data_IF_524842506826
#
_entry.id   IF_524842506826
#
_cell.length_a   1.000
_cell.length_b   1.000
_cell.length_c   1.000
_cell.angle_alpha   90.00
_cell.angle_beta   90.00
_cell.angle_gamma   90.00
#
_symmetry.space_group_name_H-M   'P 1'
#
loop_
_entity.id
_entity.type
_entity.pdbx_description
1 polymer ?
#
# COMPACT_ATOMS: atom_id res chain seq x y z
N UNK A 1 -16.65 1.69 81.16
CA UNK A 1 -16.15 0.78 81.77
C UNK A 1 -15.55 0.08 80.33
N UNK A 2 -14.48 -0.03 80.61
CA UNK A 2 -13.20 -0.67 80.20
C UNK A 2 -12.46 -0.94 79.11
N UNK A 3 -11.80 -0.20 78.87
CA UNK A 3 -10.31 -0.04 78.48
C UNK A 3 -9.61 -1.57 78.29
N UNK A 4 -9.19 -1.96 77.38
CA UNK A 4 -7.62 -2.94 77.51
C UNK A 4 -6.63 -2.44 76.01
N UNK A 5 -6.04 -1.49 76.01
CA UNK A 5 -4.58 -1.62 75.16
C UNK A 5 -3.89 -3.23 75.33
N UNK A 6 -3.14 -3.26 73.86
CA UNK A 6 -2.18 -3.78 74.39
C UNK A 6 -1.32 -3.70 72.48
N UNK A 7 -0.38 -3.09 72.52
CA UNK A 7 1.05 -2.68 72.83
C UNK A 7 1.98 -4.16 71.79
N UNK A 8 2.48 -3.61 71.05
CA UNK A 8 3.77 -4.28 70.64
C UNK A 8 3.86 -4.88 68.98
N UNK A 9 4.94 -4.86 68.07
CA UNK A 9 5.89 -5.06 68.05
C UNK A 9 6.37 -4.44 66.83
N UNK A 10 7.70 -4.00 66.50
CA UNK A 10 8.18 -3.14 65.72
C UNK A 10 9.11 -3.89 65.58
N UNK A 11 9.35 -4.97 64.43
CA UNK A 11 10.53 -5.17 63.78
C UNK A 11 11.30 -4.79 62.82
N UNK A 12 12.52 -4.43 63.18
CA UNK A 12 13.26 -3.50 62.18
C UNK A 12 14.09 -5.04 61.32
N UNK A 13 14.39 -4.62 60.32
CA UNK A 13 14.68 -5.02 59.00
C UNK A 13 16.18 -4.60 58.67
N UNK A 14 16.76 -5.27 58.58
CA UNK A 14 18.25 -4.37 58.10
C UNK A 14 18.93 -4.27 56.95
N UNK A 15 19.03 -2.96 56.87
CA UNK A 15 19.70 -2.40 55.84
C UNK A 15 20.59 -2.83 54.77
N UNK A 16 20.42 -3.51 54.16
CA UNK A 16 22.17 -3.67 53.95
C UNK A 16 22.00 -4.82 52.81
N UNK A 17 21.18 -4.71 51.86
CA UNK A 17 20.34 -5.77 50.76
C UNK A 17 20.10 -5.17 49.29
N UNK A 18 20.37 -3.84 49.43
CA UNK A 18 19.88 -3.59 47.90
C UNK A 18 20.67 -2.66 47.13
N UNK A 19 22.49 -3.27 47.14
CA UNK A 19 23.67 -2.59 46.45
C UNK A 19 24.43 -3.29 45.45
N UNK A 20 23.60 -4.26 45.28
CA UNK A 20 24.34 -4.88 44.15
C UNK A 20 23.53 -5.18 42.48
N UNK A 21 21.86 -5.24 42.32
CA UNK A 21 21.28 -5.16 41.42
C UNK A 21 21.36 -3.97 39.71
N UNK A 22 21.83 -2.88 40.56
CA UNK A 22 21.87 -1.74 39.99
C UNK A 22 22.97 -1.44 38.67
N UNK A 23 23.91 -2.31 38.86
CA UNK A 23 24.93 -2.06 37.90
C UNK A 23 25.19 -2.80 36.85
N UNK A 24 24.81 -4.18 36.67
CA UNK A 24 24.50 -5.24 35.56
C UNK A 24 23.37 -4.78 34.31
N UNK A 25 22.33 -3.68 34.46
CA UNK A 25 21.60 -2.97 33.87
C UNK A 25 22.05 -1.98 32.83
N UNK A 26 22.64 -0.96 33.84
CA UNK A 26 23.26 -0.03 32.86
C UNK A 26 24.64 -0.50 31.60
N UNK A 27 25.16 -0.97 32.03
CA UNK A 27 25.92 -1.68 31.39
C UNK A 27 25.60 -2.40 29.65
N UNK A 28 24.18 -3.05 29.67
CA UNK A 28 23.41 -3.42 28.40
C UNK A 28 23.46 -2.56 27.56
N UNK A 29 22.97 -1.32 27.93
CA UNK A 29 21.84 -0.58 27.33
C UNK A 29 23.00 0.74 26.63
N UNK A 30 24.31 0.69 27.02
CA UNK A 30 25.41 1.46 26.46
C UNK A 30 25.84 0.15 25.00
N UNK A 31 25.92 -0.92 25.12
CA UNK A 31 26.44 -1.45 24.17
C UNK A 31 25.22 -1.69 22.88
N UNK A 32 24.01 -1.52 23.15
CA UNK A 32 23.34 -1.41 22.01
C UNK A 32 23.49 -0.51 21.11
N UNK A 33 23.70 0.52 20.98
CA UNK A 33 23.97 1.94 20.21
C UNK A 33 25.16 1.99 19.65
N UNK A 34 26.31 0.83 19.28
CA UNK A 34 27.58 1.12 19.01
C UNK A 34 28.35 0.15 17.98
N UNK A 35 27.46 -0.65 17.57
CA UNK A 35 27.92 -1.86 16.27
C UNK A 35 28.95 -2.63 16.88
N UNK A 36 28.97 -3.01 18.29
CA UNK A 36 30.59 -3.38 18.80
C UNK A 36 30.12 -5.51 19.13
N UNK A 37 29.30 -5.76 18.48
CA UNK A 37 28.44 -7.21 18.64
C UNK A 37 29.41 -8.16 18.37
N UNK A 38 30.50 -8.11 17.18
CA UNK A 38 31.83 -8.81 17.12
C UNK A 38 32.79 -8.93 18.14
N UNK A 39 32.70 -7.95 18.96
CA UNK A 39 33.73 -8.33 20.05
C UNK A 39 34.07 -9.00 21.26
N UNK A 40 32.67 -8.94 21.68
CA UNK A 40 32.09 -9.64 22.74
C UNK A 40 31.59 -11.31 22.86
N UNK A 41 31.91 -11.64 21.24
CA UNK A 41 31.78 -13.22 21.13
C UNK A 41 33.21 -13.65 21.66
N UNK A 42 34.21 -12.57 21.75
CA UNK A 42 36.16 -13.16 21.96
C UNK A 42 36.28 -13.35 23.11
N UNK A 43 35.21 -12.31 24.12
CA UNK A 43 35.98 -12.46 25.41
C UNK A 43 34.99 -13.57 26.76
N UNK A 44 34.12 -13.96 25.91
CA UNK A 44 33.15 -14.94 26.78
C UNK A 44 33.20 -16.20 26.29
N UNK A 45 34.12 -16.93 25.48
CA UNK A 45 33.89 -18.01 25.03
C UNK A 45 32.90 -19.06 24.89
N UNK A 46 32.01 -18.40 24.51
CA UNK A 46 30.39 -18.87 23.83
C UNK A 46 30.48 -19.06 22.58
N UNK A 47 31.59 -19.40 21.67
CA UNK A 47 31.73 -20.12 20.15
C UNK A 47 31.52 -21.44 20.10
N UNK A 48 30.56 -21.50 18.97
CA UNK A 48 30.36 -22.84 18.56
C UNK A 48 29.80 -24.33 19.15
N UNK A 49 27.86 -23.82 18.81
CA UNK A 49 27.66 -24.90 18.45
C UNK A 49 26.17 -24.56 17.92
N UNK A 50 26.44 -24.45 16.61
CA UNK A 50 25.40 -23.97 15.63
C UNK A 50 25.74 -24.37 14.07
N UNK A 51 25.42 -25.90 13.57
CA UNK A 51 25.70 -26.19 12.43
C UNK A 51 25.70 -25.36 11.28
N UNK A 52 26.76 -25.36 10.01
CA UNK A 52 26.73 -24.59 9.10
C UNK A 52 25.28 -25.44 8.34
N UNK A 53 23.95 -24.85 8.01
CA UNK A 53 23.29 -24.88 6.96
C UNK A 53 24.18 -24.11 5.78
N UNK A 54 24.69 -24.83 4.97
CA UNK A 54 25.12 -23.93 3.66
C UNK A 54 23.58 -23.60 2.74
N UNK A 55 23.45 -22.19 2.80
CA UNK A 55 22.65 -22.12 1.55
C UNK A 55 22.67 -22.20 0.21
N UNK A 56 22.34 -23.12 -0.10
CA UNK A 56 22.06 -23.53 -1.58
C UNK A 56 22.06 -22.30 -2.58
N UNK A 57 22.93 -21.56 -3.17
CA UNK A 57 23.21 -20.39 -4.47
C UNK A 57 21.96 -21.53 -5.36
N UNK A 58 20.96 -20.82 -6.03
CA UNK A 58 20.99 -21.52 -7.21
C UNK A 58 21.60 -21.90 -8.39
N UNK A 59 22.18 -22.50 -8.95
CA UNK A 59 22.97 -23.08 -10.43
C UNK A 59 22.58 -22.19 -11.96
N UNK A 60 23.30 -22.03 -12.89
CA UNK A 60 22.59 -21.44 -13.28
C UNK A 60 22.75 -22.36 -14.56
N UNK A 61 21.03 -22.96 -15.24
CA UNK A 61 20.63 -23.43 -15.98
C UNK A 61 19.50 -23.02 -16.47
N UNK A 62 19.84 -22.19 -18.06
CA UNK A 62 20.70 -23.16 -19.42
C UNK A 62 20.29 -22.22 -20.14
N UNK A 63 21.40 -21.81 -20.68
CA UNK A 63 21.53 -21.18 -22.14
C UNK A 63 21.81 -22.11 -23.19
N UNK A 64 20.57 -22.22 -24.07
CA UNK A 64 20.96 -22.70 -24.97
C UNK A 64 20.08 -22.01 -26.27
N UNK A 65 20.95 -21.02 -26.83
CA UNK A 65 20.36 -20.12 -28.10
C UNK A 65 19.73 -21.12 -29.07
N UNK A 66 19.19 -20.56 -30.09
CA UNK A 66 18.80 -20.28 -31.38
C UNK A 66 18.31 -19.21 -31.76
N UNK A 67 19.58 -18.73 -32.39
CA UNK A 67 19.31 -17.96 -33.80
C UNK A 67 18.57 -18.20 -35.06
N UNK A 68 17.73 -17.43 -35.01
CA UNK A 68 16.43 -17.10 -36.23
C UNK A 68 16.37 -16.35 -36.55
N UNK A 69 17.46 -16.12 -37.86
CA UNK A 69 17.59 -15.07 -38.96
C UNK A 69 15.52 -14.52 -39.09
N UNK A 70 16.18 -12.89 -39.07
CA UNK A 70 14.95 -12.31 -39.64
C UNK A 70 15.61 -11.66 -41.31
N UNK A 71 14.72 -12.22 -42.24
CA UNK A 71 14.29 -11.62 -43.48
C UNK A 71 14.31 -9.48 -43.06
N UNK A 72 14.44 -9.24 -43.53
CA UNK A 72 14.78 -7.91 -44.32
C UNK A 72 13.26 -7.38 -45.51
N UNK A 73 12.61 -6.51 -44.90
CA UNK A 73 11.32 -5.99 -45.92
C UNK A 73 11.57 -4.84 -45.59
N UNK A 74 11.21 -4.26 -46.82
CA UNK A 74 11.92 -3.25 -47.84
C UNK A 74 10.57 -2.13 -47.70
N UNK A 75 10.90 -0.91 -47.80
CA UNK A 75 9.50 -0.40 -47.30
C UNK A 75 9.16 0.23 -49.29
N UNK A 76 7.93 0.93 -48.72
CA UNK A 76 7.37 1.52 -50.42
C UNK A 76 7.13 2.85 -50.15
N UNK A 77 7.64 4.06 -50.88
CA UNK A 77 7.26 4.58 -51.26
C UNK A 77 5.80 5.68 -50.81
N UNK A 78 5.82 7.02 -50.93
CA UNK A 78 5.27 8.32 -50.75
C UNK A 78 4.30 7.96 -52.30
N UNK A 79 3.11 8.05 -52.31
CA UNK A 79 2.28 9.65 -53.34
C UNK A 79 1.20 9.80 -52.87
N UNK A 80 1.00 11.46 -53.35
CA UNK A 80 0.31 11.67 -53.87
C UNK A 80 -1.68 12.21 -52.98
N UNK A 81 -1.58 13.34 -52.47
CA UNK A 81 -2.79 14.44 -52.09
C UNK A 81 -3.41 14.68 -53.97
N UNK A 82 -4.32 14.99 -53.54
CA UNK A 82 -4.69 16.17 -54.79
C UNK A 82 -6.24 17.12 -53.92
N UNK A 83 -5.87 18.29 -54.06
CA UNK A 83 -6.39 19.60 -53.77
C UNK A 83 -7.62 19.53 -53.41
N UNK A 84 -8.45 20.65 -52.88
CA UNK A 84 -8.98 21.83 -53.15
C UNK A 84 -10.60 21.44 -53.15
N UNK A 85 -11.59 22.27 -52.35
CA UNK A 85 -13.16 22.84 -52.82
C UNK A 85 -13.42 23.66 -51.78
N UNK A 86 -13.02 24.85 -51.65
CA UNK A 86 -14.08 25.86 -50.53
C UNK A 86 -15.57 26.02 -51.67
N UNK A 87 -15.79 27.02 -50.41
CA UNK A 87 -17.01 27.67 -50.40
C UNK A 87 -18.43 27.03 -49.41
N UNK A 88 -18.79 27.77 -48.71
CA UNK A 88 -19.51 29.21 -48.17
C UNK A 88 -20.20 29.21 -46.90
N UNK A 89 -19.94 30.24 -46.13
CA UNK A 89 -21.14 30.92 -45.46
C UNK A 89 -21.73 30.24 -44.10
N UNK A 90 -21.67 31.09 -43.49
CA UNK A 90 -22.54 31.96 -42.33
C UNK A 90 -23.09 31.21 -41.35
N UNK A 91 -22.91 31.78 -40.10
CA UNK A 91 -23.20 31.62 -38.70
C UNK A 91 -24.76 31.42 -38.05
N UNK A 92 -24.43 30.77 -37.06
CA UNK A 92 -25.47 30.69 -35.60
C UNK A 92 -24.24 30.16 -34.63
N UNK A 93 -24.62 31.64 -33.85
CA UNK A 93 -24.24 31.96 -32.27
C UNK A 93 -25.18 31.29 -31.65
N UNK A 94 -25.13 30.44 -31.14
CA UNK A 94 -25.72 29.63 -30.04
C UNK A 94 -24.90 29.43 -28.70
N UNK A 95 -25.50 29.89 -28.18
CA UNK A 95 -24.30 29.59 -26.67
C UNK A 95 -24.63 27.98 -26.17
N UNK A 96 -23.39 27.46 -26.16
CA UNK A 96 -23.42 25.94 -26.10
C UNK A 96 -22.95 26.15 -24.15
N UNK A 97 -23.60 25.99 -22.99
CA UNK A 97 -23.54 25.78 -22.35
C UNK A 97 -22.53 24.61 -22.40
N UNK A 98 -21.38 24.76 -21.67
CA UNK A 98 -20.16 23.88 -21.62
C UNK A 98 -20.55 22.33 -20.84
N UNK A 99 -21.08 21.52 -21.29
CA UNK A 99 -21.52 20.22 -21.03
C UNK A 99 -20.50 19.78 -19.93
N UNK A 100 -20.84 19.36 -18.45
CA UNK A 100 -20.15 18.97 -17.88
C UNK A 100 -19.55 17.47 -18.52
N UNK A 101 -18.18 17.14 -18.54
CA UNK A 101 -17.77 16.19 -19.19
C UNK A 101 -18.56 14.50 -18.62
N UNK A 102 -18.90 14.20 -19.46
CA UNK A 102 -19.37 12.94 -19.85
C UNK A 102 -19.26 11.94 -18.66
N UNK A 103 -19.32 11.69 -17.46
CA UNK A 103 -19.00 11.16 -16.94
C UNK A 103 -19.14 9.37 -16.64
N UNK A 104 -19.76 9.11 -18.12
CA UNK A 104 -20.56 7.68 -18.13
C UNK A 104 -19.60 6.62 -18.30
N UNK A 105 -18.40 7.25 -19.68
CA UNK A 105 -16.72 6.17 -19.56
C UNK A 105 -15.80 6.26 -19.21
N UNK A 106 -15.89 6.61 -17.85
CA UNK A 106 -14.47 6.51 -17.12
C UNK A 106 -15.01 5.28 -16.77
N UNK A 107 -13.67 4.92 -16.63
CA UNK A 107 -13.18 3.27 -16.83
C UNK A 107 -12.97 3.27 -14.57
N UNK A 108 -13.69 2.57 -14.41
CA UNK A 108 -13.78 2.67 -12.61
C UNK A 108 -13.14 0.99 -12.76
N UNK A 109 -12.21 1.11 -11.95
CA UNK A 109 -11.56 -0.39 -11.91
C UNK A 109 -12.36 -0.78 -10.90
N UNK A 110 -13.16 -2.06 -11.18
CA UNK A 110 -13.44 -2.92 -10.42
C UNK A 110 -13.67 -3.00 -8.48
N UNK A 111 -12.22 -2.72 -8.86
CA UNK A 111 -12.18 -2.44 -7.14
C UNK A 111 -12.52 -1.11 -6.21
N UNK A 112 -12.87 -0.25 -7.61
CA UNK A 112 -13.73 1.09 -6.41
C UNK A 112 -15.44 1.06 -7.31
N UNK A 113 -15.81 0.37 -6.23
CA UNK A 113 -17.40 0.31 -5.92
C UNK A 113 -17.73 1.75 -5.51
N UNK A 114 -17.94 2.42 -6.15
CA UNK A 114 -18.16 3.68 -6.42
C UNK A 114 -18.81 4.05 -4.75
N UNK A 115 -18.15 4.24 -3.85
CA UNK A 115 -18.76 5.11 -2.48
C UNK A 115 -19.13 6.19 -2.52
N UNK A 116 -20.93 6.35 -2.37
CA UNK A 116 -21.17 7.58 -2.85
C UNK A 116 -20.83 8.69 -2.18
N UNK A 117 -19.81 9.82 -2.20
CA UNK A 117 -19.05 10.73 -2.18
C UNK A 117 -19.86 11.36 -0.82
N UNK A 118 -21.21 11.50 -0.58
CA UNK A 118 -21.65 11.82 0.64
C UNK A 118 -21.66 10.77 1.75
N UNK A 119 -22.11 9.88 0.88
CA UNK A 119 -21.72 8.90 2.58
C UNK A 119 -20.48 8.61 3.07
N UNK A 120 -19.05 8.44 2.17
CA UNK A 120 -17.84 8.67 1.97
C UNK A 120 -17.66 10.10 2.89
N UNK A 121 -18.43 11.04 2.93
CA UNK A 121 -17.84 12.24 3.37
C UNK A 121 -18.48 12.16 5.24
N UNK A 122 -19.20 11.39 5.64
CA UNK A 122 -20.04 11.25 6.95
C UNK A 122 -19.32 10.28 7.27
N UNK A 123 -18.84 9.41 6.77
CA UNK A 123 -18.10 8.21 7.13
C UNK A 123 -16.45 8.99 7.79
N UNK A 124 -16.07 9.57 6.68
CA UNK A 124 -14.95 10.29 7.36
C UNK A 124 -14.88 11.22 8.77
N UNK A 125 -16.27 12.20 8.69
CA UNK A 125 -16.26 12.86 10.11
C UNK A 125 -16.43 12.06 11.25
N UNK A 126 -17.27 10.55 10.96
CA UNK A 126 -17.30 9.15 12.27
C UNK A 126 -16.00 8.67 12.00
N UNK A 127 -15.23 9.25 11.25
CA UNK A 127 -14.22 8.15 12.05
C UNK A 127 -13.03 8.14 13.25
N UNK A 128 -12.64 7.41 14.22
CA UNK A 128 -11.89 7.94 15.48
C UNK A 128 -10.95 8.89 14.86
N UNK A 129 -10.43 9.88 15.66
CA UNK A 129 -9.25 10.75 15.87
C UNK A 129 -8.05 9.70 16.77
N UNK A 130 -7.17 9.58 16.44
CA UNK A 130 -6.04 9.32 16.91
C UNK A 130 -4.51 9.24 16.82
N UNK A 131 -3.70 9.23 17.44
CA UNK A 131 -2.28 9.35 17.34
C UNK A 131 -2.30 8.40 16.90
N UNK A 132 -1.30 8.38 15.91
CA UNK A 132 -0.29 7.21 14.93
C UNK A 132 0.59 6.31 15.47
N UNK A 133 0.28 4.96 15.37
CA UNK A 133 1.35 4.06 15.78
C UNK A 133 2.51 3.35 15.27
N UNK A 134 3.26 3.94 14.56
CA UNK A 134 4.01 3.57 12.86
C UNK A 134 5.27 2.43 13.84
N UNK A 135 5.65 2.75 15.01
CA UNK A 135 6.56 2.07 15.54
C UNK A 135 6.49 0.22 15.63
N UNK A 136 7.31 -0.56 15.26
CA UNK A 136 7.60 -1.78 15.32
C UNK A 136 7.33 -3.25 14.30
N UNK A 137 6.14 -1.79 13.02
CA UNK A 137 6.03 -2.80 11.84
C UNK A 137 6.77 -3.27 11.18
N UNK A 138 7.19 -4.54 10.37
CA UNK A 138 7.70 -5.30 9.61
C UNK A 138 7.03 -6.11 9.15
N UNK A 139 6.45 -5.40 7.21
CA UNK A 139 5.81 -5.93 6.30
C UNK A 139 5.71 -7.47 6.37
N UNK A 140 7.31 -8.10 6.20
CA UNK A 140 7.21 -9.57 6.32
C UNK A 140 6.56 -10.02 7.15
N UNK A 141 6.97 -9.88 8.37
CA UNK A 141 6.59 -10.65 9.79
C UNK A 141 5.11 -10.22 10.16
N UNK A 142 4.85 -9.20 9.61
CA UNK A 142 3.34 -8.78 10.28
C UNK A 142 2.60 -8.86 9.33
N UNK A 143 2.38 -9.08 8.06
CA UNK A 143 1.42 -9.01 7.01
C UNK A 143 1.47 -10.16 6.10
N UNK A 144 3.01 -10.81 5.76
CA UNK A 144 3.04 -12.13 4.95
C UNK A 144 2.94 -11.17 3.35
N UNK A 145 2.86 -12.67 2.75
CA UNK A 145 2.81 -12.63 1.21
C UNK A 145 2.27 -12.74 0.72
N UNK A 146 1.56 -12.13 -0.57
CA UNK A 146 0.93 -13.31 -1.18
C UNK A 146 0.22 -14.59 -1.13
N UNK A 147 -1.45 -14.78 -0.81
CA UNK A 147 -2.20 -16.22 -0.77
C UNK A 147 -2.72 -16.75 -1.70
N UNK A 148 -2.85 -17.87 -2.27
CA UNK A 148 -4.08 -18.39 -2.71
C UNK A 148 -4.51 -17.67 -2.85
N UNK A 149 -5.47 -17.15 -4.05
CA UNK A 149 -6.84 -16.41 -4.09
C UNK A 149 -8.23 -17.20 -4.28
N UNK A 150 -9.11 -17.49 -3.14
CA UNK A 150 -10.17 -18.05 -3.54
C UNK A 150 -10.62 -17.90 -4.46
N UNK A 151 -11.23 -19.13 -5.77
CA UNK A 151 -11.60 -18.86 -6.72
C UNK A 151 -10.74 -19.05 -8.06
N UNK A 152 -9.08 -18.81 -7.76
CA UNK A 152 -8.16 -18.94 -8.78
C UNK A 152 -7.96 -20.73 -8.68
N UNK A 153 -7.52 -21.03 -9.77
CA UNK A 153 -6.50 -22.29 -10.49
C UNK A 153 -4.88 -21.94 -10.39
N UNK A 154 -4.75 -23.67 -9.62
CA UNK A 154 -2.96 -23.67 -9.81
C UNK A 154 -2.52 -22.82 -8.78
N UNK A 155 -1.87 -22.07 -9.11
CA UNK A 155 -0.63 -21.16 -8.72
C UNK A 155 -1.37 -19.51 -8.56
N UNK A 156 -2.24 -19.29 -9.13
CA UNK A 156 -3.43 -18.19 -9.10
C UNK A 156 -2.93 -17.37 -7.52
N UNK A 157 -2.35 -15.99 -7.18
CA UNK A 157 -2.20 -15.98 -6.16
C UNK A 157 -3.36 -14.43 -6.15
N UNK A 158 -3.29 -13.60 -4.79
CA UNK A 158 -4.07 -12.44 -4.78
C UNK A 158 -3.75 -11.64 -5.44
N UNK A 159 -2.35 -11.38 -5.93
CA UNK A 159 -1.75 -10.51 -7.01
C UNK A 159 -2.64 -10.69 -8.32
N UNK A 160 -2.68 -11.98 -8.59
CA UNK A 160 -2.81 -12.51 -10.47
C UNK A 160 -4.74 -12.15 -10.07
N UNK A 161 -4.94 -12.41 -9.20
CA UNK A 161 -7.21 -12.24 -9.29
C UNK A 161 -7.25 -10.36 -8.82
N UNK A 162 -6.13 -9.94 -8.24
CA UNK A 162 -6.32 -7.97 -8.51
C UNK A 162 -6.11 -8.02 -10.10
N UNK A 163 -5.11 -8.14 -10.60
CA UNK A 163 -4.89 -8.29 -11.92
C UNK A 163 -5.71 -8.27 -13.46
N UNK A 164 -6.41 -9.90 -12.97
CA UNK A 164 -7.70 -10.51 -13.44
C UNK A 164 -8.80 -9.37 -13.41
N UNK A 165 -8.88 -8.72 -11.92
CA UNK A 165 -9.98 -7.68 -12.27
C UNK A 165 -9.44 -6.56 -12.73
N UNK A 166 -8.79 -6.01 -12.38
CA UNK A 166 -8.46 -4.19 -13.33
C UNK A 166 -7.88 -4.47 -14.34
N UNK A 167 -7.46 -5.57 -14.65
CA UNK A 167 -6.77 -5.02 -16.69
C UNK A 167 -8.20 -5.84 -17.25
N UNK A 168 -7.90 -5.33 -18.31
CA UNK A 168 -8.90 -5.85 -19.79
C UNK A 168 -7.88 -6.83 -20.38
N UNK A 169 -8.36 -7.13 -21.47
CA UNK A 169 -7.88 -8.21 -22.82
C UNK A 169 -6.84 -8.93 -21.86
N UNK A 170 -7.19 -9.99 -20.61
CA UNK A 170 -6.53 -10.35 -19.73
C UNK A 170 -6.05 -12.02 -20.42
N UNK A 171 -4.75 -11.98 -20.38
CA UNK A 171 -4.03 -13.37 -20.97
C UNK A 171 -3.66 -14.26 -19.67
N UNK A 172 -4.42 -15.26 -19.59
CA UNK A 172 -3.69 -15.96 -17.75
C UNK A 172 -3.01 -17.37 -18.28
N UNK A 173 -2.67 -17.64 -17.93
CA UNK A 173 -1.66 -19.81 -18.25
C UNK A 173 -2.22 -20.19 -17.67
N UNK A 174 -2.45 -21.71 -18.20
CA UNK A 174 -3.06 -22.88 -17.38
C UNK A 174 -2.89 -22.76 -15.57
N UNK A 175 -1.93 -22.24 -15.00
CA UNK A 175 -1.91 -22.04 -13.60
C UNK A 175 -2.79 -20.69 -13.02
N UNK A 176 -3.79 -20.42 -13.72
CA UNK A 176 -3.87 -18.98 -13.61
C UNK A 176 -2.82 -17.68 -13.26
N UNK A 177 -1.77 -17.81 -13.26
CA UNK A 177 -0.99 -16.65 -13.93
C UNK A 177 -1.27 -15.49 -14.42
N UNK A 178 -1.60 -14.49 -14.71
CA UNK A 178 -1.76 -13.46 -15.57
C UNK A 178 -0.43 -13.11 -16.37
N UNK A 179 -0.75 -13.15 -17.56
CA UNK A 179 0.81 -13.11 -18.81
C UNK A 179 0.76 -11.92 -18.80
N UNK A 180 -0.23 -10.79 -19.67
CA UNK A 180 -1.03 -9.83 -20.11
C UNK A 180 -1.93 -9.32 -19.96
N UNK A 181 -2.15 -8.34 -20.34
CA UNK A 181 -3.03 -7.08 -20.91
C UNK A 181 -3.15 -5.61 -20.37
N UNK A 182 -4.22 -4.93 -20.52
CA UNK A 182 -3.98 -3.70 -20.80
C UNK A 182 -4.83 -2.76 -19.52
N UNK A 183 -4.02 -1.80 -18.74
CA UNK A 183 -4.75 -1.27 -17.84
C UNK A 183 -4.53 0.33 -17.90
N UNK A 184 -6.10 1.09 -17.36
CA UNK A 184 -6.32 1.78 -17.03
C UNK A 184 -5.95 2.62 -15.96
N UNK A 185 -4.89 3.13 -15.70
CA UNK A 185 -4.00 3.49 -14.15
C UNK A 185 -4.62 4.54 -13.22
N UNK A 186 -5.79 4.56 -12.52
CA UNK A 186 -6.29 5.88 -11.73
C UNK A 186 -5.30 6.67 -10.74
N UNK A 187 -4.07 5.75 -10.98
CA UNK A 187 -3.49 7.17 -10.14
C UNK A 187 -2.25 8.25 -11.33
N UNK A 188 -2.20 7.53 -12.65
CA UNK A 188 -2.07 8.71 -13.38
C UNK A 188 -2.61 9.00 -14.75
N UNK A 189 -3.92 8.43 -14.87
CA UNK A 189 -5.03 8.24 -15.40
C UNK A 189 -4.36 8.34 -17.28
N UNK A 190 -3.48 7.19 -16.87
CA UNK A 190 -2.93 6.55 -18.39
C UNK A 190 -3.10 5.38 -18.92
N UNK A 191 -3.14 4.92 -20.46
CA UNK A 191 -3.05 3.38 -20.18
C UNK A 191 -1.89 3.37 -20.10
N UNK A 192 -1.83 1.29 -19.59
CA UNK A 192 -0.21 1.26 -19.67
C UNK A 192 -0.79 -0.24 -20.05
N UNK A 193 0.53 -1.00 -20.70
CA UNK A 193 0.20 -2.49 -20.87
C UNK A 193 0.80 -3.27 -19.59
N UNK A 194 0.23 -4.45 -19.27
CA UNK A 194 1.07 -5.18 -18.60
C UNK A 194 1.41 -6.81 -19.22
N UNK A 195 3.03 -6.48 -18.82
CA UNK A 195 3.80 -7.75 -19.44
C UNK A 195 4.17 -8.85 -18.30
N UNK A 196 4.18 -9.97 -18.24
CA UNK A 196 4.64 -11.09 -17.22
C UNK A 196 6.01 -11.47 -17.20
N UNK A 197 6.57 -10.87 -16.75
CA UNK A 197 8.53 -10.79 -17.00
C UNK A 197 9.28 -10.11 -15.89
N UNK A 198 10.79 -10.52 -15.76
CA UNK A 198 11.52 -10.18 -14.53
C UNK A 198 11.46 -8.50 -14.36
N UNK A 199 11.58 -8.12 -15.94
CA UNK A 199 12.04 -6.66 -15.80
C UNK A 199 10.85 -5.74 -16.00
N UNK A 200 9.64 -6.15 -16.32
CA UNK A 200 8.21 -5.65 -16.94
C UNK A 200 6.84 -5.44 -15.80
N UNK A 201 7.10 -7.12 -14.78
CA UNK A 201 5.95 -7.38 -14.21
C UNK A 201 6.01 -6.07 -12.86
N UNK A 202 7.39 -5.33 -12.68
CA UNK A 202 7.27 -4.01 -11.63
C UNK A 202 6.51 -2.93 -12.01
N UNK A 203 6.15 -2.77 -13.64
CA UNK A 203 5.85 -1.55 -14.00
C UNK A 203 4.05 -1.30 -13.54
N UNK A 204 3.25 -2.56 -13.49
CA UNK A 204 2.25 -2.44 -12.95
C UNK A 204 2.63 -3.09 -11.36
N UNK A 205 2.05 -2.70 -10.29
CA UNK A 205 1.87 -2.95 -8.70
C UNK A 205 0.77 -3.28 -8.23
N UNK A 206 0.41 -3.85 -7.40
CA UNK A 206 -0.50 -4.00 -6.39
C UNK A 206 -0.42 -3.03 -5.59
N UNK A 207 -1.19 -2.10 -4.79
CA UNK A 207 -1.05 -1.27 -3.97
C UNK A 207 -2.37 -1.80 -3.05
N UNK A 208 -2.02 -1.27 -1.83
CA UNK A 208 -2.73 -1.38 -0.84
C UNK A 208 -3.19 -0.05 -0.54
N UNK A 209 -4.47 0.69 -0.89
CA UNK A 209 -4.84 1.96 -1.13
C UNK A 209 -4.57 2.37 0.45
N UNK A 210 -5.41 1.92 1.24
CA UNK A 210 -4.29 2.49 2.96
C UNK A 210 -3.27 1.76 2.95
N UNK A 211 -1.95 2.14 2.74
CA UNK A 211 -0.86 1.41 2.79
C UNK A 211 -0.39 0.40 4.25
N UNK A 212 0.48 -0.60 4.19
CA UNK A 212 0.27 -2.06 5.09
C UNK A 212 0.66 -1.32 6.29
N UNK A 213 1.79 -0.01 6.39
CA UNK A 213 2.13 0.81 7.56
C UNK A 213 1.15 1.60 7.78
N UNK A 214 0.26 2.32 6.99
CA UNK A 214 -0.60 3.23 7.30
C UNK A 214 -1.64 1.92 8.35
N UNK A 215 -1.79 1.07 7.92
CA UNK A 215 -3.11 0.11 8.84
C UNK A 215 -2.67 -0.33 9.83
N UNK A 216 -1.22 -0.93 9.89
CA UNK A 216 -0.72 -1.14 10.98
C UNK A 216 -0.24 0.37 12.21
N UNK A 217 -0.10 1.43 11.78
CA UNK A 217 -0.33 2.54 12.57
C UNK A 217 -1.42 3.28 12.61
N UNK A 218 -2.62 2.93 11.95
CA UNK A 218 -3.85 3.27 12.54
C UNK A 218 -4.37 2.50 13.25
N UNK A 219 -4.25 1.17 13.56
CA UNK A 219 -4.93 0.23 14.95
C UNK A 219 -4.57 -0.88 14.43
N UNK A 220 -4.25 -1.78 12.83
CA UNK A 220 -3.38 -3.24 13.06
C UNK A 220 -2.66 -3.21 13.83
N UNK A 221 -1.44 -3.12 14.39
CA UNK A 221 -0.92 -2.84 15.37
C UNK A 221 -1.45 -3.92 16.65
N UNK A 222 -2.64 -3.58 17.16
CA UNK A 222 -2.98 -4.58 18.23
C UNK A 222 -4.11 -5.71 17.59
N UNK A 223 -3.85 -5.79 16.24
CA UNK A 223 -4.86 -7.04 15.65
C UNK A 223 -3.85 -8.42 15.61
N UNK A 224 -4.88 -9.39 16.06
CA UNK A 224 -3.52 -10.88 15.75
C UNK A 224 -2.95 -10.79 14.77
N UNK A 225 -2.40 -11.90 13.96
CA UNK A 225 -1.56 -12.17 12.85
C UNK A 225 -2.94 -12.44 11.16
N UNK A 226 -3.57 -13.13 11.99
CA UNK A 226 -4.65 -13.69 11.06
C UNK A 226 -5.10 -12.53 9.90
N UNK A 227 -5.41 -11.56 11.37
CA UNK A 227 -6.41 -10.49 10.92
C UNK A 227 -5.75 -9.46 10.11
N UNK A 228 -3.76 -9.55 10.24
CA UNK A 228 -3.58 -8.43 9.68
C UNK A 228 -3.00 -9.50 8.33
N UNK A 229 -2.80 -11.13 7.72
CA UNK A 229 -2.72 -11.12 6.80
C UNK A 229 -3.67 -11.17 5.73
N UNK A 230 -5.50 -11.65 6.25
CA UNK A 230 -6.55 -11.36 5.80
C UNK A 230 -6.61 -9.40 5.13
N UNK A 231 -6.53 -8.76 5.87
CA UNK A 231 -5.93 -7.06 5.62
C UNK A 231 -4.94 -7.52 3.91
N UNK A 232 -3.87 -7.83 4.20
CA UNK A 232 -2.79 -7.47 3.49
C UNK A 232 -2.99 -8.42 2.03
N UNK A 233 -4.12 -9.18 1.50
CA UNK A 233 -5.12 -9.89 1.04
C UNK A 233 -6.34 -9.82 0.32
N UNK A 234 -6.71 -8.98 0.84
CA UNK A 234 -8.62 -8.35 0.65
C UNK A 234 -8.73 -7.57 -0.70
N UNK A 235 -8.87 -7.93 -1.13
CA UNK A 235 -9.44 -7.32 -2.74
C UNK A 235 -10.05 -6.15 -2.50
N UNK A 236 -10.60 -5.36 -1.31
CA UNK A 236 -10.99 -4.47 -1.40
C UNK A 236 -10.31 -3.71 -0.74
N UNK A 237 -8.68 -3.91 -0.41
CA UNK A 237 -7.69 -3.25 0.27
C UNK A 237 -7.27 -2.84 -1.26
N UNK A 238 -6.89 -3.36 -2.27
CA UNK A 238 -6.16 -3.82 -2.66
C UNK A 238 -6.54 -3.11 -4.01
N UNK A 239 -5.95 -2.79 -5.02
CA UNK A 239 -5.41 -2.03 -6.48
C UNK A 239 -4.56 -1.92 -7.08
N UNK A 240 -4.26 -2.41 -8.55
CA UNK A 240 -3.48 -2.06 -9.45
C UNK A 240 -3.38 -0.87 -9.86
N UNK A 241 -2.02 -0.40 -9.79
CA UNK A 241 -1.48 0.68 -10.01
C UNK A 241 -0.10 0.84 -10.86
N UNK A 242 0.05 2.38 -11.17
CA UNK A 242 1.46 2.45 -11.73
C UNK A 242 2.45 1.76 -10.77
N UNK A 243 3.63 1.70 -11.43
CA UNK A 243 4.89 1.25 -9.96
C UNK A 243 5.51 2.17 -9.47
N UNK A 244 5.96 3.14 -10.25
CA UNK A 244 6.60 4.49 -9.58
C UNK A 244 5.61 5.00 -9.16
N UNK A 245 4.49 5.25 -9.30
CA UNK A 245 3.17 6.09 -8.22
C UNK A 245 3.17 5.35 -7.07
N UNK A 246 3.17 4.09 -7.07
CA UNK A 246 2.86 3.09 -5.74
C UNK A 246 4.07 3.16 -4.86
N UNK A 247 5.49 3.09 -5.79
CA UNK A 247 6.51 3.37 -4.79
C UNK A 247 6.43 5.02 -4.32
N UNK A 248 6.03 6.14 -4.97
CA UNK A 248 6.10 7.17 -4.63
C UNK A 248 5.68 7.25 -3.67
N UNK A 249 4.32 6.86 -3.45
CA UNK A 249 3.53 6.61 -2.25
C UNK A 249 3.45 6.28 -1.00
N UNK A 250 4.06 4.91 -1.38
CA UNK A 250 5.18 4.78 0.03
C UNK A 250 4.10 4.40 1.30
N UNK A 251 4.20 4.72 2.40
CA UNK A 251 3.50 4.50 3.78
C UNK A 251 2.16 5.03 3.31
N UNK A 252 1.71 5.97 2.37
CA UNK A 252 0.57 6.85 2.14
C UNK A 252 0.62 7.97 2.82
N UNK A 253 1.21 8.51 4.38
CA UNK A 253 0.48 8.96 5.12
C UNK A 253 1.83 9.74 5.56
N UNK A 254 2.20 10.99 6.07
CA UNK A 254 3.05 11.36 6.87
C UNK A 254 2.72 11.93 8.16
N UNK A 255 3.62 10.97 8.68
CA UNK A 255 2.57 10.62 10.64
C UNK A 255 3.26 12.05 11.02
N UNK A 256 3.83 12.85 10.48
CA UNK A 256 4.69 13.97 11.49
C UNK A 256 3.77 15.35 10.85
N UNK A 257 3.57 15.25 9.56
CA UNK A 257 2.78 16.53 9.26
C UNK A 257 1.59 16.88 9.69
N UNK A 258 1.49 18.00 9.75
CA UNK A 258 0.55 19.11 10.55
C UNK A 258 -0.53 19.34 10.08
N UNK A 259 -0.42 19.65 8.33
CA UNK A 259 -1.14 19.61 6.75
C UNK A 259 -0.65 18.77 6.19
N UNK A 260 -1.81 18.32 5.66
CA UNK A 260 -1.97 17.62 4.39
C UNK A 260 -1.31 16.29 3.77
N UNK A 261 -1.57 15.27 5.25
CA UNK A 261 -0.35 14.19 5.14
C UNK A 261 -0.53 13.34 4.43
N UNK A 262 -2.20 12.75 3.92
CA UNK A 262 -1.89 11.93 2.78
C UNK A 262 -1.55 12.07 1.43
N UNK A 263 -0.59 11.24 0.90
CA UNK A 263 -0.33 11.34 -0.15
C UNK A 263 -1.82 11.09 -1.86
N UNK A 264 -1.08 12.24 -2.66
CA UNK A 264 -2.66 11.78 -3.61
C UNK A 264 -1.78 11.41 -4.64
N UNK A 265 -2.35 11.25 -5.12
CA UNK A 265 -1.70 10.25 -6.64
C UNK A 265 -1.81 11.48 -7.97
N UNK A 266 -0.97 11.63 -8.74
CA UNK A 266 -0.73 12.66 -9.83
C UNK A 266 -2.10 12.77 -10.75
N UNK A 267 -3.28 11.68 -10.90
CA UNK A 267 -4.64 11.96 -11.65
C UNK A 267 -5.34 12.36 -10.61
N UNK A 268 -5.49 13.89 -10.54
CA UNK A 268 -6.09 14.44 -9.52
C UNK A 268 -7.40 14.49 -9.89
N UNK A 269 -8.22 13.82 -11.22
CA UNK A 269 -9.55 13.46 -11.54
C UNK A 269 -9.66 12.54 -10.38
N UNK A 270 -9.14 11.79 -9.88
CA UNK A 270 -9.29 10.45 -9.32
C UNK A 270 -9.42 10.46 -7.51
N UNK A 271 -8.54 11.49 -7.03
CA UNK A 271 -8.73 12.31 -5.56
C UNK A 271 -9.66 12.02 -4.87
N UNK A 272 -10.83 11.96 -5.60
CA UNK A 272 -11.91 11.62 -5.03
C UNK A 272 -12.13 10.09 -4.43
N UNK A 273 -12.57 9.61 -5.36
CA UNK A 273 -12.26 8.02 -5.43
C UNK A 273 -11.33 7.86 -5.10
N UNK A 274 -9.86 7.74 -4.64
CA UNK A 274 -8.89 7.59 -3.82
C UNK A 274 -9.88 7.77 -1.79
N UNK A 275 -9.55 9.19 -2.10
CA UNK A 275 -9.96 9.47 -0.11
C UNK A 275 -11.39 8.95 0.03
N UNK A 276 -12.18 8.73 -0.78
CA UNK A 276 -13.66 7.76 -0.35
C UNK A 276 -12.80 6.27 -0.32
N UNK A 277 -12.20 5.56 -1.37
CA UNK A 277 -11.54 4.02 -0.71
C UNK A 277 -11.35 4.00 0.58
N UNK A 278 -10.00 5.35 0.92
CA UNK A 278 -9.56 5.29 2.20
C UNK A 278 -10.31 5.11 3.01
N UNK A 279 -11.65 6.03 2.79
CA UNK A 279 -12.79 6.16 4.56
C UNK A 279 -13.18 4.65 4.19
N UNK A 280 -13.62 4.15 3.40
CA UNK A 280 -14.33 3.06 3.11
C UNK A 280 -13.21 1.64 3.57
N UNK A 281 -12.33 1.38 3.47
CA UNK A 281 -10.99 0.81 4.00
C UNK A 281 -10.91 0.88 5.85
N UNK A 282 -10.69 2.22 5.96
CA UNK A 282 -10.56 2.48 7.60
C UNK A 282 -11.88 2.20 7.84
N UNK A 283 -12.62 1.81 7.68
CA UNK A 283 -13.87 2.28 8.15
C UNK A 283 -14.30 0.30 8.49
N UNK A 284 -13.78 -0.31 7.26
CA UNK A 284 -13.70 -1.25 7.58
C UNK A 284 -13.63 -2.72 8.29
N UNK A 285 -12.09 -1.67 8.49
CA UNK A 285 -11.31 -2.84 9.71
C UNK A 285 -11.05 -1.79 10.92
N UNK A 286 -12.07 -0.93 10.88
CA UNK A 286 -12.10 0.14 12.38
C UNK A 286 -11.24 0.95 12.82
N UNK A 287 -10.11 0.72 11.92
CA UNK A 287 -8.80 1.70 12.15
C UNK A 287 -9.23 3.57 12.29
N UNK A 288 -8.09 4.12 12.78
CA UNK A 288 -8.22 5.37 13.14
C UNK A 288 -7.71 6.43 12.03
N UNK A 289 -7.86 7.74 12.13
CA UNK A 289 -6.99 8.40 11.81
C UNK A 289 -6.37 9.74 12.23
N UNK A 290 -5.17 10.54 11.80
CA UNK A 290 -4.47 11.36 12.27
C UNK A 290 -5.39 12.60 12.55
N UNK A 291 -5.63 13.32 13.13
CA UNK A 291 -6.04 14.86 13.48
C UNK A 291 -6.00 15.34 11.90
N UNK A 292 -4.78 15.43 11.56
CA UNK A 292 -4.40 16.13 10.39
C UNK A 292 -5.10 15.56 9.08
N UNK A 293 -4.71 14.09 9.11
CA UNK A 293 -5.22 12.57 7.99
C UNK A 293 -7.09 13.65 8.03
N UNK A 294 -7.76 13.56 9.19
CA UNK A 294 -9.34 13.40 9.46
C UNK A 294 -9.36 14.86 8.34
N UNK A 295 -8.40 16.33 9.00
CA UNK A 295 -8.92 17.36 8.45
C UNK A 295 -8.58 17.61 6.93
N UNK A 296 -7.62 16.99 5.82
CA UNK A 296 -7.20 17.04 4.54
C UNK A 296 -8.36 15.95 4.28
N UNK A 297 -8.94 14.95 4.67
CA UNK A 297 -10.00 13.62 4.05
C UNK A 297 -11.11 14.60 4.37
N UNK A 298 -11.72 14.58 5.05
CA UNK A 298 -13.16 15.90 5.38
C UNK A 298 -12.87 17.03 4.17
N UNK A 299 -11.84 18.15 4.39
CA UNK A 299 -11.51 18.80 3.16
C UNK A 299 -11.98 18.23 1.82
N UNK A 300 -11.25 17.57 1.42
CA UNK A 300 -11.17 17.13 0.13
C UNK A 300 -12.79 16.23 -0.02
N UNK A 301 -13.25 15.92 0.46
CA UNK A 301 -14.70 14.79 0.55
C UNK A 301 -15.57 15.85 0.49
N UNK A 302 -15.49 17.07 1.04
CA UNK A 302 -16.23 18.36 1.34
C UNK A 302 -16.42 19.15 0.12
N UNK A 303 -15.23 19.77 -0.64
CA UNK A 303 -15.22 19.92 -2.16
C UNK A 303 -15.81 18.83 -3.23
N UNK A 304 -15.27 17.54 -3.13
CA UNK A 304 -15.97 16.72 -3.96
C UNK A 304 -17.23 16.34 -4.17
N UNK A 305 -18.01 16.61 -2.69
CA UNK A 305 -19.76 16.64 -2.89
C UNK A 305 -20.32 17.70 -3.18
N UNK A 306 -19.75 18.63 -2.82
CA UNK A 306 -19.90 19.86 -3.65
C UNK A 306 -19.49 20.63 -5.14
N UNK A 307 -19.10 19.55 -5.86
CA UNK A 307 -18.48 18.95 -7.29
C UNK A 307 -17.70 20.45 -7.45
N UNK A 308 -17.17 20.88 -6.51
CA UNK A 308 -16.11 22.20 -6.46
C UNK A 308 -14.33 21.94 -5.82
N UNK A 309 -13.98 20.63 -6.40
CA UNK A 309 -13.14 19.96 -6.20
C UNK A 309 -12.51 19.90 -7.53
N UNK A 310 -11.36 20.95 -8.05
CA UNK A 310 -10.77 21.08 -8.93
C UNK A 310 -8.90 20.75 -9.24
#
# INVERSE_FOLDING_TARGET
MSEHRGSGNRDSMPKNALLTAATGILVAVILVSSGAWDKVAAITGIGNAVGSTQALKPGPEDMEGNSLHLPELSQPSQTQQPESGQIGTEADQQGQAAEAPDRSNRFIPAATSPVPIDQALQDAKALPAAKAHPQGYSRERDFGTWTHAPGMCGAGTTRDLILKRDLRDVVSDERCKVRSGTFDDPYTGTEMRFQYGRNTSGEIQIDHVVALKDAWASGLWQADHSKRVAYANDPDVLLASNGKQNMAKSDGLDYTAVKDPVWLPANRSWHCDYMAKRVEIKRKYGLSVTPAEKTQTVGILTSCAAGSYQ
#
